data_IF_433601276346
#
_entry.id   IF_433601276346
#
_cell.length_a   1.000
_cell.length_b   1.000
_cell.length_c   1.000
_cell.angle_alpha   90.00
_cell.angle_beta   90.00
_cell.angle_gamma   90.00
#
_symmetry.space_group_name_H-M   'P 1'
#
loop_
_entity.id
_entity.type
_entity.pdbx_description
1 polymer ?
#
# COMPACT_ATOMS: atom_id res chain seq x y z
N UNK A 1 -25.64 14.03 15.30
CA UNK A 1 -24.59 12.30 14.77
C UNK A 1 -24.29 12.24 13.58
N UNK A 2 -25.27 12.86 12.44
CA UNK A 2 -25.02 12.39 11.12
C UNK A 2 -23.42 13.36 10.40
N UNK A 3 -23.62 14.25 11.50
CA UNK A 3 -22.14 14.99 10.56
C UNK A 3 -20.50 13.92 11.09
N UNK A 4 -20.23 13.59 12.36
CA UNK A 4 -19.36 12.51 12.41
C UNK A 4 -19.33 11.28 11.53
N UNK A 5 -20.19 10.17 10.92
CA UNK A 5 -19.94 9.65 10.19
C UNK A 5 -19.73 9.72 8.80
N UNK A 6 -20.17 11.03 8.05
CA UNK A 6 -19.45 11.56 7.15
C UNK A 6 -18.15 11.99 6.79
N UNK A 7 -17.81 12.31 8.16
CA UNK A 7 -15.73 13.01 7.97
C UNK A 7 -15.25 11.66 7.89
N UNK A 8 -15.64 10.47 8.99
CA UNK A 8 -14.86 9.45 9.16
C UNK A 8 -14.91 8.52 8.19
N UNK A 9 -15.89 8.54 7.56
CA UNK A 9 -16.12 7.90 5.69
C UNK A 9 -15.13 8.33 4.91
N UNK A 10 -15.37 9.82 5.01
CA UNK A 10 -14.76 10.53 3.58
C UNK A 10 -12.74 9.93 4.63
N UNK A 11 -12.57 10.40 5.34
CA UNK A 11 -10.74 9.70 6.22
C UNK A 11 -10.50 8.47 5.69
N UNK A 12 -11.54 7.03 5.49
CA UNK A 12 -11.65 5.95 4.90
C UNK A 12 -11.13 5.86 3.33
N UNK A 13 -11.68 6.93 2.84
CA UNK A 13 -12.07 6.78 1.47
C UNK A 13 -10.40 7.39 1.28
N UNK A 14 -10.10 8.65 1.87
CA UNK A 14 -9.25 9.15 1.47
C UNK A 14 -7.19 8.34 1.77
N UNK A 15 -7.67 7.26 3.39
CA UNK A 15 -6.88 6.10 3.08
C UNK A 15 -6.61 5.27 2.49
N UNK A 16 -7.86 4.72 1.87
CA UNK A 16 -7.59 3.98 0.50
C UNK A 16 -7.09 4.28 -0.37
N UNK A 17 -7.04 5.59 -1.00
CA UNK A 17 -6.62 6.17 -2.25
C UNK A 17 -4.90 6.33 -1.84
N UNK A 18 -4.67 7.02 -0.53
CA UNK A 18 -3.34 6.59 -0.61
C UNK A 18 -2.64 5.49 -0.89
N UNK A 19 -3.22 4.44 -0.16
CA UNK A 19 -2.65 3.38 -0.23
C UNK A 19 -2.49 2.71 -1.33
N UNK A 20 -3.68 2.50 -2.55
CA UNK A 20 -3.64 2.17 -3.65
C UNK A 20 -2.88 3.39 -5.18
N UNK A 21 -2.88 4.64 -4.63
CA UNK A 21 -1.53 5.37 -5.25
C UNK A 21 -0.40 5.17 -5.11
N UNK A 22 -0.08 4.54 -3.57
CA UNK A 22 0.90 3.93 -3.37
C UNK A 22 1.03 2.74 -3.78
N UNK A 23 0.39 1.61 -3.99
CA UNK A 23 1.06 0.31 -5.05
C UNK A 23 1.11 0.56 -6.57
N UNK A 24 0.97 2.41 -6.93
CA UNK A 24 1.22 1.96 -8.64
C UNK A 24 2.62 2.54 -8.10
N UNK A 25 2.95 3.58 -7.14
CA UNK A 25 4.29 4.20 -7.29
C UNK A 25 5.16 3.05 -6.86
N UNK A 26 5.28 2.20 -6.53
CA UNK A 26 5.67 0.96 -5.95
C UNK A 26 6.88 0.73 -6.73
N UNK A 27 8.30 0.61 -6.38
CA UNK A 27 8.89 0.58 -4.54
C UNK A 27 9.05 1.99 -4.24
N UNK A 28 8.94 3.26 -5.63
CA UNK A 28 9.46 4.02 -4.56
C UNK A 28 8.31 5.05 -3.86
N UNK A 29 7.75 4.44 -3.48
CA UNK A 29 6.81 5.06 -2.07
C UNK A 29 7.49 6.26 -1.27
N UNK A 30 6.60 7.19 -1.42
CA UNK A 30 7.20 8.27 -0.92
C UNK A 30 5.95 9.45 -0.02
N UNK A 31 5.82 9.62 1.01
CA UNK A 31 4.47 10.60 0.85
C UNK A 31 4.51 11.80 0.16
N UNK A 32 5.65 12.03 -0.51
CA UNK A 32 5.75 13.32 -1.71
C UNK A 32 5.05 13.39 -2.91
N UNK A 33 5.47 12.13 -3.54
CA UNK A 33 4.95 11.41 -4.48
C UNK A 33 3.70 11.17 -4.48
N UNK A 34 2.84 10.34 -3.60
CA UNK A 34 1.85 9.90 -3.32
C UNK A 34 1.01 11.53 -3.08
N UNK A 35 0.96 12.52 -2.39
CA UNK A 35 1.05 13.63 -2.52
C UNK A 35 0.34 14.46 -3.25
N UNK A 36 1.64 14.32 -4.66
CA UNK A 36 1.71 14.59 -5.72
C UNK A 36 0.85 14.02 -7.01
N UNK A 37 0.42 12.59 -6.55
CA UNK A 37 -0.39 11.95 -7.58
C UNK A 37 -1.93 12.08 -7.39
N UNK A 38 -2.22 12.56 -6.10
CA UNK A 38 -3.53 12.13 -5.82
C UNK A 38 -4.02 13.83 -5.61
N UNK A 39 -3.15 15.03 -5.89
CA UNK A 39 -3.15 16.59 -5.68
C UNK A 39 -3.60 16.94 -4.36
N UNK A 40 -3.19 16.16 -2.94
CA UNK A 40 -3.53 16.35 -1.51
C UNK A 40 -1.56 17.12 -0.97
N UNK A 41 -1.82 17.34 -0.02
CA UNK A 41 -0.51 17.94 0.43
C UNK A 41 0.13 16.50 1.40
N UNK A 42 1.39 16.75 0.95
CA UNK A 42 2.82 16.00 2.03
C UNK A 42 1.78 15.79 3.59
N UNK A 43 1.31 16.46 4.09
CA UNK A 43 0.72 16.70 5.91
C UNK A 43 -0.08 15.78 5.67
N UNK A 44 -1.27 15.94 4.69
CA UNK A 44 -2.59 14.59 4.58
C UNK A 44 -2.37 13.47 4.79
N UNK A 45 -0.81 12.91 3.85
CA UNK A 45 -0.56 11.92 3.86
C UNK A 45 0.15 11.18 5.53
N UNK A 46 0.98 12.08 5.61
CA UNK A 46 1.52 11.96 6.95
C UNK A 46 0.38 11.96 8.24
N UNK A 47 -0.73 12.61 8.17
CA UNK A 47 -1.46 12.30 8.83
C UNK A 47 -2.72 10.82 9.31
N UNK A 48 -2.28 10.17 8.34
CA UNK A 48 -2.75 8.59 8.04
C UNK A 48 -2.31 7.97 8.12
N UNK A 49 -0.51 8.28 7.77
CA UNK A 49 0.47 7.12 8.06
C UNK A 49 1.96 7.94 8.29
N UNK A 50 2.12 7.12 9.40
CA UNK A 50 3.44 7.22 10.35
C UNK A 50 4.59 6.72 9.08
N UNK A 51 4.09 5.68 8.71
CA UNK A 51 5.32 5.13 7.42
C UNK A 51 4.75 4.42 6.38
N UNK A 52 3.96 5.38 5.25
CA UNK A 52 3.16 4.85 4.24
C UNK A 52 3.78 4.14 3.21
N UNK A 53 4.82 3.72 3.63
CA UNK A 53 5.69 2.31 2.06
C UNK A 53 5.32 1.24 3.49
N UNK A 54 5.68 1.15 4.30
CA UNK A 54 5.02 -0.07 5.83
C UNK A 54 3.60 -0.27 5.01
N UNK A 55 2.76 0.24 5.32
CA UNK A 55 1.93 0.46 5.00
C UNK A 55 1.04 0.10 3.80
N UNK A 56 1.47 0.51 2.89
CA UNK A 56 1.27 -0.17 1.43
C UNK A 56 1.91 -1.33 1.37
N UNK A 57 2.99 -2.00 1.48
CA UNK A 57 3.86 -3.19 1.68
C UNK A 57 2.45 -4.03 2.45
N UNK A 58 1.90 -3.59 3.35
CA UNK A 58 0.69 -4.42 4.10
C UNK A 58 -0.38 -4.43 3.55
N UNK A 59 -0.79 -3.26 3.02
CA UNK A 59 -1.65 -3.63 1.68
C UNK A 59 -1.68 -4.29 0.95
N UNK A 60 -0.75 -3.88 0.00
CA UNK A 60 -0.44 -5.37 -1.08
C UNK A 60 -0.47 -6.86 -0.59
N UNK A 61 -0.14 -6.82 0.75
CA UNK A 61 -0.58 -8.49 1.25
C UNK A 61 -2.43 -8.60 1.19
N UNK A 62 -2.59 -7.58 1.71
CA UNK A 62 -3.79 -7.62 2.36
C UNK A 62 -5.08 -8.09 1.43
N UNK A 63 -4.87 -7.42 -0.22
CA UNK A 63 -5.35 -8.06 -1.49
C UNK A 63 -4.73 -8.54 -1.88
N UNK A 64 -3.55 -9.55 -2.47
CA UNK A 64 -3.13 -10.40 -2.50
C UNK A 64 -2.14 -9.93 -4.09
N UNK A 65 -2.13 -8.67 -4.13
CA UNK A 65 -1.39 -8.01 -5.36
C UNK A 65 0.16 -8.25 -5.12
N UNK A 66 0.47 -9.58 -6.36
CA UNK A 66 2.00 -10.56 -6.66
C UNK A 66 2.73 -9.43 -7.31
N UNK A 67 2.34 -8.51 -8.10
CA UNK A 67 3.59 -7.90 -8.64
C UNK A 67 4.50 -7.24 -7.41
N UNK A 68 3.80 -6.56 -6.56
CA UNK A 68 4.49 -5.43 -5.63
C UNK A 68 4.58 -7.09 -4.44
N UNK A 69 3.95 -7.88 -4.42
CA UNK A 69 4.46 -9.11 -3.54
C UNK A 69 5.94 -9.59 -3.57
N UNK A 70 5.96 -9.76 -5.14
CA UNK A 70 7.19 -10.50 -5.70
C UNK A 70 8.12 -9.48 -5.67
N UNK A 71 7.86 -7.98 -5.94
CA UNK A 71 9.19 -7.06 -5.53
C UNK A 71 9.99 -7.17 -4.38
N UNK A 72 8.98 -7.38 -3.17
CA UNK A 72 9.07 -7.69 -1.51
C UNK A 72 9.95 -8.91 -1.01
N UNK A 73 9.38 -9.74 -2.00
CA UNK A 73 10.06 -11.17 -2.19
C UNK A 73 11.78 -11.28 -2.54
N UNK A 74 11.66 -10.31 -3.33
CA UNK A 74 13.09 -9.78 -3.99
C UNK A 74 14.00 -9.08 -3.11
N UNK A 75 13.39 -8.14 -2.42
CA UNK A 75 14.22 -7.16 -1.22
C UNK A 75 14.27 -7.78 -0.21
N UNK A 76 13.94 -9.17 -0.10
CA UNK A 76 13.69 -9.51 1.32
C UNK A 76 13.03 -8.94 2.38
N UNK A 77 11.53 -8.11 2.27
CA UNK A 77 10.78 -7.63 2.71
C UNK A 77 10.48 -7.96 3.96
N UNK A 78 10.85 -7.44 5.44
CA UNK A 78 10.40 -8.18 6.45
C UNK A 78 8.80 -8.58 6.93
N UNK A 79 7.86 -7.84 6.23
CA UNK A 79 6.81 -8.60 5.98
C UNK A 79 6.50 -10.00 5.20
N UNK A 80 7.56 -10.38 4.63
CA UNK A 80 7.39 -11.54 3.49
C UNK A 80 8.46 -12.50 3.43
N UNK A 81 9.15 -11.73 4.76
CA UNK A 81 10.82 -12.91 4.84
C UNK A 81 10.06 -14.25 5.47
N UNK A 82 8.76 -14.80 6.15
CA UNK A 82 8.71 -15.98 7.05
C UNK A 82 7.28 -16.40 5.79
N UNK A 83 7.16 -16.16 4.35
CA UNK A 83 6.38 -16.51 3.69
C UNK A 83 6.73 -18.08 3.15
N UNK A 84 5.79 -19.03 3.10
CA UNK A 84 5.75 -20.28 3.11
C UNK A 84 6.13 -20.29 1.33
N UNK A 85 7.10 -21.36 1.28
CA UNK A 85 7.53 -21.57 -0.43
C UNK A 85 6.43 -21.63 -1.43
N UNK A 86 5.02 -22.38 -1.13
CA UNK A 86 4.11 -22.96 -1.79
C UNK A 86 3.67 -21.59 -2.00
N UNK A 87 3.27 -20.48 -0.99
CA UNK A 87 2.16 -19.36 -1.16
C UNK A 87 3.48 -18.02 -1.52
N UNK A 88 4.85 -18.43 -1.97
CA UNK A 88 5.88 -17.64 -2.59
C UNK A 88 5.55 -18.12 -3.93
N UNK A 89 5.29 -19.44 -4.45
CA UNK A 89 5.19 -19.86 -5.71
C UNK A 89 4.14 -19.19 -6.20
N UNK A 90 2.78 -19.42 -5.75
CA UNK A 90 1.62 -18.56 -6.49
C UNK A 90 1.84 -17.11 -6.63
N UNK A 91 2.66 -15.99 -6.05
CA UNK A 91 2.75 -15.18 -6.42
C UNK A 91 3.46 -14.75 -7.71
N UNK A 92 4.36 -16.15 -7.62
CA UNK A 92 5.70 -15.91 -9.23
C UNK A 92 4.94 -16.34 -10.48
N UNK A 93 3.59 -17.05 -9.68
CA UNK A 93 3.11 -17.80 -11.43
C UNK A 93 1.77 -16.56 -11.24
N UNK A 94 1.31 -15.76 -10.77
CA UNK A 94 0.38 -15.02 -11.63
C UNK A 94 0.83 -14.17 -11.69
N UNK A 95 2.03 -13.45 -11.66
CA UNK A 95 2.64 -12.26 -12.44
C UNK A 95 3.22 -12.55 -13.72
N UNK A 96 3.45 -13.81 -13.89
CA UNK A 96 3.88 -14.71 -15.72
C UNK A 96 2.93 -14.74 -16.76
N UNK A 97 1.49 -14.30 -15.84
CA UNK A 97 0.46 -14.01 -17.25
C UNK A 97 0.11 -12.54 -17.62
#
# INVERSE_FOLDING_TARGET
>A
MAITKQMEEKGKLTRTRILESGLKLWPDVTASAIAADLGITHATVLYHFDNVKDAVAQYALDIDCSPVIVQMLASNHKLVRNMKGSERLRHFAKCAQ
#
